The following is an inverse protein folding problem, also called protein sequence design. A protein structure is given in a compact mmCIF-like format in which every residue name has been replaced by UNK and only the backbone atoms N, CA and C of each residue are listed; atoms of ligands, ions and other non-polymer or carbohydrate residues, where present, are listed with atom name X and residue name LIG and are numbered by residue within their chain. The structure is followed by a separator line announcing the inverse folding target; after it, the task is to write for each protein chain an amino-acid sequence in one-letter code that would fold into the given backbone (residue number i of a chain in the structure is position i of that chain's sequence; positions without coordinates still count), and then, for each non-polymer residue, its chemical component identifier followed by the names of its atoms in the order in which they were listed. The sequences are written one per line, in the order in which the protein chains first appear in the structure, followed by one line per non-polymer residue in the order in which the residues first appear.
data_IF_059507648287
#
_entry.id   IF_059507648287
#
_cell.length_a   1.000
_cell.length_b   1.000
_cell.length_c   1.000
_cell.angle_alpha   90.00
_cell.angle_beta   90.00
_cell.angle_gamma   90.00
#
_symmetry.space_group_name_H-M   'P 1'
#
loop_
_entity.id
_entity.type
_entity.pdbx_description
1 polymer ?
#
# COMPACT_ATOMS: atom_id res chain seq x y z
N UNK A 1 -0.82 8.01 7.86
CA UNK A 1 -0.42 8.50 6.71
C UNK A 1 -1.71 8.90 5.91
N UNK A 2 -1.77 10.81 5.40
CA UNK A 2 -3.14 10.54 4.82
C UNK A 2 -2.59 10.03 3.12
N UNK A 3 -3.58 9.53 2.52
CA UNK A 3 -3.61 9.17 0.88
C UNK A 3 -2.72 9.67 -0.20
N UNK A 4 -2.79 11.03 0.03
CA UNK A 4 -2.57 12.15 -0.67
C UNK A 4 -0.52 12.22 -0.93
N UNK A 5 -0.20 11.17 0.24
CA UNK A 5 1.64 10.81 -0.14
C UNK A 5 1.47 9.93 -0.90
N UNK A 6 0.53 9.19 -1.49
CA UNK A 6 0.92 7.86 -1.90
C UNK A 6 1.76 7.87 -3.42
N UNK A 7 1.01 9.19 -3.92
CA UNK A 7 1.33 9.32 -5.17
C UNK A 7 2.93 10.46 -5.52
N UNK A 8 3.46 10.65 -4.32
CA UNK A 8 4.66 11.31 -4.35
C UNK A 8 5.28 10.66 -3.19
N UNK A 9 6.32 9.89 -3.46
CA UNK A 9 6.96 9.06 -2.80
C UNK A 9 8.51 10.29 -2.33
N UNK A 10 8.75 11.40 -2.65
CA UNK A 10 9.22 12.45 -2.29
C UNK A 10 8.69 13.19 -1.72
N UNK A 11 7.27 13.89 -1.50
CA UNK A 11 6.56 14.05 -0.56
C UNK A 11 6.35 13.18 0.93
N UNK A 12 6.20 11.96 0.23
CA UNK A 12 6.17 10.93 1.33
C UNK A 12 7.06 11.30 2.18
N UNK A 13 8.29 11.24 1.53
CA UNK A 13 9.82 10.84 2.68
C UNK A 13 9.76 12.00 3.00
N UNK A 14 9.66 13.42 2.91
CA UNK A 14 9.55 14.41 4.18
C UNK A 14 9.06 14.65 5.03
N UNK A 15 7.29 14.25 4.54
CA UNK A 15 6.74 13.67 5.76
C UNK A 15 7.12 12.76 6.82
N UNK A 16 7.83 11.61 6.52
CA UNK A 16 8.46 10.72 7.70
C UNK A 16 9.39 11.68 7.84
N UNK A 17 10.31 12.55 7.70
CA UNK A 17 11.41 12.80 8.12
C UNK A 17 11.03 14.08 9.29
N UNK A 18 9.74 14.44 8.90
CA UNK A 18 9.46 15.81 9.90
C UNK A 18 8.89 15.06 10.93
N UNK A 19 7.94 13.84 10.65
CA UNK A 19 7.41 12.48 11.46
C UNK A 19 8.54 12.75 13.04
N UNK A 20 9.76 11.96 12.14
CA UNK A 20 10.69 11.85 13.16
C UNK A 20 11.30 12.11 14.05
N UNK A 21 11.89 13.58 13.50
CA UNK A 21 11.92 15.21 13.95
C UNK A 21 11.50 15.33 15.17
N UNK A 22 10.08 15.10 15.11
CA UNK A 22 8.71 15.63 16.29
C UNK A 22 8.92 14.69 17.00
N UNK A 23 9.41 13.14 17.31
CA UNK A 23 9.36 12.71 18.03
C UNK A 23 10.10 12.88 19.64
N UNK A 24 9.36 12.58 20.65
CA UNK A 24 9.98 12.71 21.55
C UNK A 24 10.96 12.15 22.10
N UNK A 25 11.96 12.42 23.05
CA UNK A 25 13.31 12.07 23.28
C UNK A 25 13.09 10.63 24.31
N UNK A 26 12.17 10.15 24.84
CA UNK A 26 11.80 9.25 25.98
C UNK A 26 11.10 8.00 24.56
N UNK A 27 11.00 8.23 23.47
CA UNK A 27 10.92 7.43 22.61
C UNK A 27 12.12 6.74 22.29
N UNK A 28 12.08 5.06 22.32
CA UNK A 28 13.64 4.57 22.15
C UNK A 28 13.28 3.60 20.44
N UNK A 29 12.16 3.60 20.24
CA UNK A 29 11.90 2.61 19.29
C UNK A 29 10.41 3.20 17.89
N UNK A 30 10.95 2.68 16.83
CA UNK A 30 9.56 3.61 16.11
C UNK A 30 8.82 2.03 15.80
N UNK A 31 8.20 1.98 15.52
CA UNK A 31 7.40 0.70 14.94
C UNK A 31 6.54 1.45 13.68
N UNK A 32 7.08 0.86 12.45
CA UNK A 32 6.74 1.49 11.26
C UNK A 32 5.48 0.43 10.59
N UNK A 33 4.51 0.81 10.50
CA UNK A 33 2.68 0.42 9.58
C UNK A 33 3.00 0.67 7.95
N UNK A 34 4.22 -0.06 7.86
CA UNK A 34 4.12 0.65 6.32
C UNK A 34 5.38 -0.35 5.63
N UNK A 35 5.37 -0.26 4.26
CA UNK A 35 6.96 -0.89 3.53
C UNK A 35 7.61 0.34 3.14
N UNK A 36 8.27 -0.20 2.25
CA UNK A 36 9.54 0.91 1.45
C UNK A 36 8.81 1.61 0.60
N UNK A 37 7.55 1.57 -0.06
CA UNK A 37 6.97 2.50 -0.48
C UNK A 37 7.29 3.26 -1.54
N UNK A 38 7.83 3.01 -2.60
CA UNK A 38 8.25 3.59 -3.74
C UNK A 38 9.76 4.48 -3.33
N UNK A 39 10.33 3.70 -2.09
CA UNK A 39 11.78 4.23 -1.84
C UNK A 39 11.20 5.68 -0.85
N UNK A 40 10.48 5.78 -0.17
CA UNK A 40 10.38 7.04 0.99
C UNK A 40 11.28 6.81 1.59
N UNK A 41 11.54 5.57 2.49
CA UNK A 41 12.14 5.12 3.34
C UNK A 41 13.72 5.21 2.82
N UNK A 42 13.91 5.77 1.93
CA UNK A 42 15.85 5.25 1.34
C UNK A 42 16.41 6.89 1.57
N UNK A 43 17.35 5.92 2.38
CA UNK A 43 18.82 7.09 3.02
C UNK A 43 18.06 7.82 4.49
N UNK A 44 16.82 7.07 5.34
CA UNK A 44 16.06 7.58 6.01
C UNK A 44 16.89 7.13 7.29
N UNK A 45 17.38 7.85 8.13
CA UNK A 45 17.77 7.36 9.78
C UNK A 45 17.03 8.65 10.79
N UNK A 46 17.35 8.35 11.71
CA UNK A 46 16.38 8.93 12.92
C UNK A 46 16.69 8.85 14.27
N UNK A 47 18.29 8.68 14.50
CA UNK A 47 18.37 8.17 16.36
C UNK A 47 18.10 7.28 16.65
N UNK A 48 17.06 6.71 16.21
CA UNK A 48 15.94 5.62 16.70
C UNK A 48 15.90 4.20 16.26
N UNK A 49 15.43 3.22 16.76
CA UNK A 49 15.44 2.01 16.70
C UNK A 49 14.40 1.85 15.57
N UNK A 50 14.31 1.63 14.47
CA UNK A 50 13.44 1.28 13.85
C UNK A 50 13.21 -0.16 13.37
N UNK A 51 11.75 -0.27 13.31
CA UNK A 51 11.09 -1.73 12.97
C UNK A 51 10.41 -1.55 11.69
N UNK A 52 10.75 -1.90 10.44
CA UNK A 52 9.92 -1.85 9.38
C UNK A 52 9.67 -3.17 8.69
N UNK A 53 8.12 -3.78 8.44
CA UNK A 53 7.93 -4.82 7.86
C UNK A 53 9.13 -4.91 6.39
N UNK A 54 9.72 -5.73 6.37
CA UNK A 54 10.40 -6.07 5.32
C UNK A 54 10.06 -6.25 3.87
N UNK A 55 8.85 -5.43 3.34
CA UNK A 55 7.97 -5.71 2.46
C UNK A 55 8.30 -4.38 1.28
N UNK A 56 7.52 -4.36 0.07
CA UNK A 56 7.64 -3.36 -0.82
C UNK A 56 6.93 -1.79 -0.83
N UNK A 57 6.00 -2.40 -0.59
CA UNK A 57 5.04 -1.14 -0.02
C UNK A 57 3.57 -1.90 0.81
N UNK A 58 2.15 -1.40 0.99
CA UNK A 58 0.98 -1.59 1.94
C UNK A 58 0.53 -2.77 1.24
N UNK A 59 0.44 -2.93 0.03
CA UNK A 59 -0.45 -3.60 -0.56
C UNK A 59 0.41 -4.88 -0.56
N UNK A 60 1.68 -5.05 -0.50
CA UNK A 60 2.52 -6.53 -0.20
C UNK A 60 2.30 -6.52 1.06
N UNK A 61 2.52 -5.69 2.18
CA UNK A 61 2.10 -5.59 3.67
C UNK A 61 0.97 -6.89 3.57
N UNK A 62 -0.21 -6.42 2.68
CA UNK A 62 -1.69 -7.04 3.23
C UNK A 62 -1.84 -8.30 2.44
N UNK A 63 -0.75 -8.23 1.73
CA UNK A 63 -0.84 -9.50 1.07
C UNK A 63 -0.54 -10.83 1.56
N UNK A 64 0.84 -10.70 2.47
CA UNK A 64 1.37 -11.48 3.24
C UNK A 64 0.56 -11.67 4.06
N UNK A 65 0.47 -13.52 4.27
CA UNK A 65 0.12 -14.59 5.29
C UNK A 65 1.25 -15.30 6.06
N UNK A 66 0.38 -16.42 7.08
CA UNK A 66 1.62 -17.24 7.79
C UNK A 66 1.90 -17.94 6.43
N UNK A 67 2.02 -18.72 5.54
CA UNK A 67 2.22 -19.63 4.36
C UNK A 67 2.66 -19.11 3.54
N UNK A 68 2.33 -17.54 3.05
CA UNK A 68 2.98 -17.06 1.67
C UNK A 68 3.65 -15.37 2.38
N UNK A 69 4.73 -15.74 2.18
CA UNK A 69 5.78 -14.22 2.07
C UNK A 69 6.60 -13.75 1.05
N UNK A 70 6.48 -12.89 0.65
CA UNK A 70 8.09 -12.10 -0.43
C UNK A 70 7.83 -10.71 0.02
N UNK A 71 8.88 -10.23 -0.40
CA UNK A 71 8.81 -8.45 -0.09
C UNK A 71 7.80 -7.89 -1.13
N UNK A 72 7.81 -8.71 -2.65
CA UNK A 72 7.08 -8.12 -2.99
C UNK A 72 6.14 -9.29 -3.50
N UNK A 73 4.79 -9.16 -3.35
CA UNK A 73 3.79 -10.24 -4.14
C UNK A 73 2.73 -9.88 -4.65
N UNK A 74 2.64 -8.75 -5.16
CA UNK A 74 2.24 -8.22 -6.04
C UNK A 74 2.03 -8.61 -7.27
N UNK A 75 1.16 -9.11 -8.27
CA UNK A 75 1.51 -9.49 -9.69
C UNK A 75 1.21 -8.56 -10.55
N UNK A 76 1.65 -9.15 -11.92
CA UNK A 76 1.66 -7.98 -13.02
C UNK A 76 0.12 -7.67 -13.47
N UNK A 77 -0.21 -6.55 -13.63
CA UNK A 77 -1.83 -6.58 -14.37
C UNK A 77 -2.98 -7.04 -13.14
N UNK A 78 -2.18 -6.89 -12.28
CA UNK A 78 -3.37 -6.97 -10.86
C UNK A 78 -3.46 -5.61 -10.33
N UNK A 79 -4.39 -5.30 -9.57
CA UNK A 79 -4.87 -3.80 -8.89
C UNK A 79 -5.90 -4.90 -7.39
N UNK A 80 -5.59 -3.97 -6.57
CA UNK A 80 -5.59 -4.99 -5.42
C UNK A 80 -6.62 -3.44 -4.50
N UNK A 81 -7.60 -4.09 -4.15
CA UNK A 81 -8.75 -3.64 -2.92
C UNK A 81 -9.10 -4.20 -1.51
N UNK A 82 -8.84 -3.29 -0.84
CA UNK A 82 -8.89 -3.11 0.79
C UNK A 82 -10.21 -2.49 1.59
N UNK A 83 -11.29 -2.84 0.72
CA UNK A 83 -12.65 -2.28 1.62
C UNK A 83 -12.42 -0.87 2.27
N UNK A 84 -11.85 -0.24 2.06
CA UNK A 84 -11.73 1.21 2.52
C UNK A 84 -12.69 2.14 1.74
N UNK A 85 -14.10 1.87 2.39
CA UNK A 85 -14.96 3.10 2.04
C UNK A 85 -14.85 4.85 2.24
N UNK A 86 -13.79 4.88 2.74
CA UNK A 86 -13.48 6.06 2.97
C UNK A 86 -11.95 6.61 2.08
N UNK A 87 -11.73 5.78 1.29
CA UNK A 87 -9.96 6.01 0.73
C UNK A 87 -10.24 6.83 -0.41
N UNK A 88 -11.94 7.59 -0.96
CA UNK A 88 -11.76 7.88 -2.20
C UNK A 88 -11.55 7.64 -3.75
N UNK A 89 -11.00 6.70 -3.28
CA UNK A 89 -10.45 5.95 -4.63
C UNK A 89 -11.24 5.04 -5.12
N UNK A 90 -12.19 5.46 -6.30
CA UNK A 90 -12.92 4.39 -7.33
C UNK A 90 -12.40 4.92 -8.30
N UNK A 91 -12.35 3.64 -9.68
CA UNK A 91 -11.80 4.01 -10.99
C UNK A 91 -12.96 4.90 -11.46
N UNK A 92 -14.70 4.69 -10.70
CA UNK A 92 -15.35 5.82 -11.20
C UNK A 92 -15.06 7.06 -10.75
N UNK A 93 -14.58 7.60 -9.54
CA UNK A 93 -13.67 8.88 -9.44
C UNK A 93 -12.66 9.48 -9.92
N UNK A 94 -11.92 8.52 -10.60
CA UNK A 94 -11.00 9.29 -11.38
C UNK A 94 -11.47 8.85 -12.68
N UNK A 95 -12.42 8.40 -13.33
CA UNK A 95 -12.87 8.77 -14.88
C UNK A 95 -14.00 9.64 -14.71
N UNK A 96 -14.67 10.06 -13.48
CA UNK A 96 -15.23 11.58 -13.44
C UNK A 96 -14.48 12.91 -13.09
N UNK A 97 -13.45 12.66 -12.57
CA UNK A 97 -12.41 13.74 -12.49
C UNK A 97 -11.72 13.80 -14.16
N UNK A 98 -11.79 13.16 -14.48
CA UNK A 98 -11.09 12.97 -16.23
C UNK A 98 -11.85 13.87 -17.04
N UNK A 99 -13.21 13.59 -17.11
CA UNK A 99 -14.59 14.28 -17.46
C UNK A 99 -15.06 15.69 -16.96
N UNK A 100 -14.46 15.93 -16.26
CA UNK A 100 -14.21 17.75 -15.16
C UNK A 100 -13.55 18.25 -16.09
N UNK A 101 -11.87 17.90 -16.49
CA UNK A 101 -10.97 18.44 -17.05
C UNK A 101 -10.48 18.27 -18.36
N UNK A 102 -11.19 17.54 -18.88
CA UNK A 102 -11.29 17.16 -20.41
C UNK A 102 -12.53 16.87 -21.53
N UNK A 103 -12.59 17.09 -22.95
CA UNK A 103 -13.61 16.44 -23.43
C UNK A 103 -13.71 15.03 -23.72
N UNK A 104 -14.80 14.57 -23.87
CA UNK A 104 -15.50 13.07 -23.53
C UNK A 104 -14.09 12.27 -24.71
N UNK A 105 -13.88 12.30 -25.28
CA UNK A 105 -12.73 11.67 -26.34
C UNK A 105 -11.59 11.61 -25.38
N UNK A 106 -11.16 12.86 -24.86
CA UNK A 106 -9.82 12.89 -24.57
C UNK A 106 -9.81 12.50 -22.99
N UNK A 107 -10.72 12.72 -22.34
CA UNK A 107 -11.11 12.08 -20.93
C UNK A 107 -11.31 10.26 -20.82
N UNK A 108 -11.41 9.50 -22.05
CA UNK A 108 -11.68 8.21 -22.30
C UNK A 108 -10.76 7.88 -22.80
N UNK A 109 -9.48 8.88 -23.92
CA UNK A 109 -8.32 8.10 -24.08
C UNK A 109 -7.43 7.65 -22.90
N UNK A 110 -7.26 8.71 -22.07
CA UNK A 110 -6.59 9.01 -20.73
C UNK A 110 -6.84 7.91 -20.05
N UNK A 111 -8.38 7.67 -19.46
CA UNK A 111 -8.99 6.32 -18.56
C UNK A 111 -8.14 5.36 -19.11
N UNK A 112 -8.14 5.26 -20.53
CA UNK A 112 -7.90 3.69 -21.28
C UNK A 112 -6.10 3.52 -20.89
N UNK A 113 -5.55 4.71 -21.34
CA UNK A 113 -3.73 4.50 -21.06
C UNK A 113 -3.64 4.63 -19.73
N UNK A 114 -4.44 4.72 -18.44
CA UNK A 114 -3.94 4.31 -17.07
C UNK A 114 -4.59 2.82 -16.68
N UNK A 115 -5.24 2.35 -17.43
CA UNK A 115 -5.79 1.17 -17.01
C UNK A 115 -5.30 -0.11 -18.27
N UNK A 116 -5.39 0.37 -19.17
CA UNK A 116 -4.45 -0.50 -20.59
C UNK A 116 -3.84 -1.93 -20.04
N UNK A 117 -3.38 -1.91 -18.56
CA UNK A 117 -2.13 -2.64 -18.44
C UNK A 117 -3.11 -3.98 -16.94
N UNK A 118 -4.14 -3.04 -16.48
CA UNK A 118 -4.76 -3.65 -15.32
C UNK A 118 -5.77 -4.58 -16.39
N UNK A 119 -5.51 -6.03 -15.93
CA UNK A 119 -6.73 -7.15 -16.36
C UNK A 119 -7.14 -7.91 -15.30
N UNK A 120 -6.67 -8.00 -14.05
CA UNK A 120 -7.44 -8.25 -12.70
C UNK A 120 -8.02 -7.08 -11.56
N UNK A 121 -8.84 -7.19 -11.09
CA UNK A 121 -9.36 -6.38 -9.93
C UNK A 121 -9.19 -7.34 -8.94
N UNK A 122 -8.40 -7.27 -7.87
CA UNK A 122 -8.07 -8.29 -6.94
C UNK A 122 -9.20 -7.89 -5.19
N UNK A 123 -9.59 -8.35 -5.10
CA UNK A 123 -10.40 -7.84 -3.69
C UNK A 123 -9.91 -8.60 -2.70
N UNK A 124 -9.67 -8.12 -1.66
CA UNK A 124 -8.38 -8.50 -0.63
C UNK A 124 -8.73 -9.31 0.81
N UNK A 125 -8.96 -10.55 0.72
CA UNK A 125 -9.86 -11.07 2.27
C UNK A 125 -8.67 -10.97 3.09
N UNK A 126 -8.86 -10.05 4.19
CA UNK A 126 -7.32 -9.41 5.62
C UNK A 126 -8.27 -10.09 6.98
N UNK A 127 -9.92 -10.16 6.78
CA UNK A 127 -10.63 -10.53 7.98
C UNK A 127 -10.63 -8.90 8.68
N UNK A 128 -10.42 -7.87 8.06
CA UNK A 128 -10.71 -6.59 8.38
C UNK A 128 -11.78 -6.11 8.41
N UNK A 129 -12.75 -6.38 7.17
CA UNK A 129 -14.16 -6.03 6.68
C UNK A 129 -14.35 -7.05 5.82
N UNK A 130 -15.99 -6.92 5.97
CA UNK A 130 -16.74 -7.92 5.34
C UNK A 130 -16.52 -7.67 3.20
N UNK A 131 -15.39 -8.50 3.08
CA UNK A 131 -15.20 -7.99 1.59
C UNK A 131 -16.17 -9.33 0.93
N UNK A 132 -17.19 -9.54 1.48
CA UNK A 132 -18.32 -10.55 0.41
C UNK A 132 -19.79 -9.77 0.52
N UNK A 133 -19.56 -8.66 1.37
CA UNK A 133 -21.12 -7.46 1.20
C UNK A 133 -21.52 -7.02 0.11
N UNK A 134 -22.73 -7.49 -0.34
CA UNK A 134 -23.21 -7.51 -2.09
C UNK A 134 -22.96 -6.33 -2.55
N UNK A 135 -23.52 -5.60 -1.40
CA UNK A 135 -23.06 -3.89 -1.90
C UNK A 135 -21.41 -3.50 -2.90
N UNK A 136 -20.88 -3.95 -1.65
CA UNK A 136 -19.19 -3.72 -1.96
C UNK A 136 -18.61 -4.79 -3.03
N UNK A 137 -19.23 -5.49 -3.64
CA UNK A 137 -19.07 -7.09 -4.46
C UNK A 137 -19.71 -6.17 -5.69
N UNK A 138 -20.50 -5.37 -5.82
CA UNK A 138 -21.61 -4.67 -6.70
C UNK A 138 -20.37 -3.63 -7.86
N UNK A 139 -20.42 -3.05 -6.51
CA UNK A 139 -19.34 -1.99 -6.96
C UNK A 139 -17.94 -2.21 -7.62
N UNK A 140 -17.50 -3.11 -7.03
CA UNK A 140 -16.00 -4.14 -7.19
C UNK A 140 -16.26 -4.32 -8.83
N UNK A 141 -17.48 -5.63 -9.12
CA UNK A 141 -17.62 -5.36 -10.39
C UNK A 141 -17.97 -4.84 -11.15
N UNK A 142 -18.87 -3.92 -10.92
CA UNK A 142 -18.89 -2.37 -11.66
C UNK A 142 -17.32 -1.66 -11.76
N UNK A 143 -16.69 -1.32 -11.59
CA UNK A 143 -15.48 -1.09 -11.44
C UNK A 143 -14.06 -1.37 -11.94
N UNK A 144 -14.78 -2.99 -12.05
CA UNK A 144 -14.21 -3.83 -13.27
C UNK A 144 -14.68 -4.05 -13.96
N UNK A 145 -15.87 -4.08 -14.47
CA UNK A 145 -15.99 -3.69 -15.89
C UNK A 145 -15.89 -2.43 -16.50
N UNK A 146 -15.64 -1.31 -16.13
CA UNK A 146 -15.43 -0.34 -16.07
C UNK A 146 -13.89 -0.61 -17.47
N UNK A 147 -12.48 -1.13 -16.42
CA UNK A 147 -11.42 -1.27 -16.79
C UNK A 147 -11.26 -2.38 -17.79
N UNK A 148 -12.20 -3.32 -18.16
CA UNK A 148 -12.39 -4.30 -18.80
C UNK A 148 -11.38 -5.91 -17.83
N UNK A 149 -11.39 -5.46 -16.50
CA UNK A 149 -10.77 -6.41 -15.75
C UNK A 149 -11.63 -8.17 -15.06
N UNK A 150 -10.85 -8.78 -14.99
CA UNK A 150 -11.63 -9.81 -13.95
C UNK A 150 -11.43 -9.51 -12.24
N UNK A 151 -12.78 -9.58 -12.27
CA UNK A 151 -12.88 -9.85 -10.82
C UNK A 151 -12.61 -10.90 -10.07
N UNK A 152 -11.63 -10.89 -8.87
CA UNK A 152 -10.92 -12.17 -8.56
C UNK A 152 -11.42 -11.25 -6.44
N UNK A 153 -10.86 -12.60 -5.68
CA UNK A 153 -10.72 -12.33 -4.25
C UNK A 153 -9.59 -13.29 -4.28
N UNK A 154 -8.43 -12.23 -3.19
CA UNK A 154 -7.33 -13.40 -3.03
C UNK A 154 -6.64 -13.17 -1.75
N UNK A 155 -6.73 -14.21 -0.88
CA UNK A 155 -6.01 -13.96 0.54
C UNK A 155 -4.98 -12.83 1.02
N UNK A 156 -5.68 -12.41 2.15
CA UNK A 156 -4.48 -11.24 2.72
C UNK A 156 -4.71 -11.31 4.30
N UNK A 157 -3.78 -10.96 5.18
CA UNK A 157 -3.81 -10.68 6.48
C UNK A 157 -3.27 -9.51 6.85
N UNK A 158 -3.06 -9.42 8.58
CA UNK A 158 -2.53 -8.40 9.24
C UNK A 158 -1.22 -8.84 10.00
N UNK A 159 -1.07 -10.19 9.76
CA UNK A 159 -0.02 -11.22 10.72
C UNK A 159 0.95 -10.26 10.76
N UNK A 160 1.97 -9.30 9.95
CA UNK A 160 2.80 -8.69 9.98
C UNK A 160 2.98 -7.09 11.19
N UNK A 161 1.46 -7.02 10.80
CA UNK A 161 0.96 -5.67 11.67
C UNK A 161 0.84 -6.02 13.34
N UNK A 162 0.38 -7.34 13.58
CA UNK A 162 0.32 -8.02 14.69
C UNK A 162 1.68 -8.63 15.35
N UNK A 163 2.62 -8.95 14.39
CA UNK A 163 3.99 -9.42 14.75
C UNK A 163 4.82 -7.87 15.05
N UNK A 164 4.15 -7.39 14.52
CA UNK A 164 5.08 -5.66 15.03
C UNK A 164 4.70 -4.67 16.27
N UNK A 165 3.67 -4.78 16.15
CA UNK A 165 3.02 -4.27 17.82
C UNK A 165 3.15 -5.39 18.69
N UNK A 166 3.21 -6.86 18.62
CA UNK A 166 3.84 -7.89 19.43
C UNK A 166 4.91 -8.20 19.60
N UNK A 167 5.80 -6.92 19.05
CA UNK A 167 7.71 -7.38 19.40
C UNK A 167 7.52 -8.97 18.63
N UNK A 168 7.27 -9.58 18.06
CA UNK A 168 7.37 -10.52 17.07
C UNK A 168 8.41 -10.65 16.17
N UNK A 169 9.09 -9.78 16.00
CA UNK A 169 9.63 -9.46 14.93
C UNK A 169 11.00 -10.58 14.79
N UNK A 170 10.91 -11.25 13.26
CA UNK A 170 11.47 -12.18 12.65
C UNK A 170 12.20 -11.74 11.61
N UNK A 171 12.61 -12.76 10.71
CA UNK A 171 13.22 -12.08 9.19
C UNK A 171 12.77 -11.22 8.32
N UNK A 172 11.03 -11.28 8.85
CA UNK A 172 10.15 -10.46 7.79
C UNK A 172 10.23 -8.96 8.37
N UNK A 173 11.12 -8.51 9.26
CA UNK A 173 11.23 -7.27 9.88
C UNK A 173 12.88 -6.75 9.37
N UNK A 174 12.68 -5.72 9.00
CA UNK A 174 14.08 -4.86 9.09
C UNK A 174 13.89 -3.97 10.29
N UNK A 175 15.45 -4.40 11.31
CA UNK A 175 15.57 -3.89 12.31
C UNK A 175 17.04 -3.09 12.54
N UNK A 176 16.82 -1.35 12.08
CA UNK A 176 17.59 -0.62 12.53
C UNK A 176 18.21 -0.35 13.77
N UNK A 177 19.20 0.22 14.14
CA UNK A 177 19.87 0.83 15.19
C UNK A 177 19.99 1.82 15.17
N UNK A 178 20.08 2.59 16.06
CA UNK A 178 19.51 4.18 16.04
C UNK A 178 21.05 5.07 14.58
N UNK A 179 21.61 4.41 14.63
CA UNK A 179 23.24 4.69 13.64
C UNK A 179 22.78 4.41 12.16
N UNK A 180 22.01 3.55 12.25
CA UNK A 180 22.05 2.69 10.58
C UNK A 180 20.80 3.71 10.22
N UNK A 181 21.25 3.23 8.30
CA UNK A 181 20.49 4.38 7.45
C UNK A 181 19.10 3.58 6.89
N UNK A 182 18.40 3.60 6.69
CA UNK A 182 17.24 2.87 5.73
C UNK A 182 18.04 2.50 4.14
N UNK A 183 18.11 1.40 3.77
CA UNK A 183 18.41 1.14 2.06
C UNK A 183 17.87 0.28 1.35
N UNK A 184 17.69 0.08 0.56
CA UNK A 184 16.65 -0.57 -0.70
C UNK A 184 16.69 -2.20 -0.28
N UNK A 185 18.17 -2.28 -0.17
CA UNK A 185 19.15 -3.84 -0.03
C UNK A 185 18.47 -4.31 1.03
N UNK A 186 18.07 -3.68 2.66
CA UNK A 186 17.35 -3.63 3.74
C UNK A 186 16.37 -5.07 3.10
N UNK A 187 15.05 -4.25 1.82
CA UNK A 187 13.84 -5.11 1.74
C UNK A 187 14.28 -6.26 0.90
N UNK A 188 14.90 -6.28 0.05
CA UNK A 188 15.07 -7.07 -0.93
C UNK A 188 16.25 -8.19 -0.94
N UNK A 189 17.01 -8.38 0.12
CA UNK A 189 18.46 -9.38 0.05
C UNK A 189 17.66 -9.83 1.34
#
# INVERSE_FOLDING_TARGET
MDRAYHDDPAKMRQHILETLAALPEEVDTVLVAMGFCGGSWQDVSCGKRLVIPKVADCVALTLTTEDTYSPDLKQPGHMYLFGDKQSGFSIRAIYDSLMEKYDKEMAEAVFQMYFEHYYHLDIVDNGLYDCYDPNYVEQAQRDADQIHAELDFVPGSNILLEKLVSGQWDTRFVILSPKDVVKQGNFYE
#
